data_IF_552516519792
#
_entry.id   IF_552516519792
#
_cell.length_a   1.000
_cell.length_b   1.000
_cell.length_c   1.000
_cell.angle_alpha   90.00
_cell.angle_beta   90.00
_cell.angle_gamma   90.00
#
_symmetry.space_group_name_H-M   'P 1'
#
loop_
_entity.id
_entity.type
_entity.pdbx_description
1 polymer ?
#
# COMPACT_ATOMS: atom_id res chain seq x y z
N UNK A 1 10.57 16.57 -7.14
CA UNK A 1 9.62 15.56 -7.28
C UNK A 1 9.55 14.18 -6.52
N UNK A 2 8.69 14.57 -5.53
CA UNK A 2 8.69 13.14 -4.60
C UNK A 2 8.12 12.05 -4.79
N UNK A 3 9.01 11.21 -5.36
CA UNK A 3 8.85 10.08 -6.02
C UNK A 3 8.14 8.79 -4.99
N UNK A 4 7.14 8.42 -4.94
CA UNK A 4 7.01 7.16 -3.82
C UNK A 4 8.18 6.23 -3.80
N UNK A 5 8.62 5.76 -2.47
CA UNK A 5 9.76 4.93 -2.63
C UNK A 5 9.05 3.43 -3.31
N UNK A 6 9.70 2.25 -3.79
CA UNK A 6 9.52 1.13 -4.26
C UNK A 6 10.06 -0.03 -3.30
N UNK A 7 9.58 -0.98 -3.14
CA UNK A 7 9.84 -2.24 -2.63
C UNK A 7 10.01 -2.98 -3.86
N UNK A 8 11.23 -3.76 -3.82
CA UNK A 8 11.35 -4.95 -4.93
C UNK A 8 12.03 -6.42 -4.47
N UNK A 9 11.81 -6.51 -2.94
CA UNK A 9 12.53 -7.46 -2.51
C UNK A 9 11.54 -8.00 -1.50
N UNK A 10 11.21 -9.09 -1.39
CA UNK A 10 10.71 -9.88 -0.34
C UNK A 10 11.06 -9.44 1.39
N UNK A 11 12.88 -9.77 1.29
CA UNK A 11 13.58 -8.82 2.71
C UNK A 11 12.88 -7.28 2.82
N UNK A 12 13.38 -6.32 1.51
CA UNK A 12 12.41 -5.42 1.83
C UNK A 12 11.09 -4.97 2.30
N UNK A 13 10.16 -5.92 1.57
CA UNK A 13 8.76 -6.06 2.10
C UNK A 13 8.84 -6.31 3.64
N UNK A 14 9.64 -7.52 3.76
CA UNK A 14 9.64 -7.94 5.45
C UNK A 14 9.76 -6.97 6.29
N UNK A 15 11.16 -6.03 6.19
CA UNK A 15 11.33 -4.85 6.91
C UNK A 15 10.35 -4.29 7.35
N UNK A 16 10.03 -3.45 5.97
CA UNK A 16 9.36 -2.03 5.95
C UNK A 16 7.68 -2.37 6.04
N UNK A 17 7.72 -3.31 5.60
CA UNK A 17 5.75 -3.46 5.60
C UNK A 17 5.30 -4.66 6.48
N UNK A 18 5.69 -5.60 6.07
CA UNK A 18 5.13 -6.54 7.35
C UNK A 18 5.84 -6.69 8.46
N UNK A 19 7.01 -5.89 8.92
CA UNK A 19 7.42 -5.58 10.39
C UNK A 19 6.95 -4.62 10.86
N UNK A 20 6.45 -3.39 10.17
CA UNK A 20 6.01 -2.18 10.52
C UNK A 20 4.43 -2.18 11.30
N UNK A 21 4.96 -1.42 12.90
CA UNK A 21 4.24 -0.98 13.85
C UNK A 21 2.76 0.04 13.10
N UNK A 22 3.27 0.61 12.59
CA UNK A 22 2.36 1.36 11.53
C UNK A 22 1.48 1.37 10.52
N UNK A 23 0.35 1.53 10.25
CA UNK A 23 -0.04 1.19 8.70
C UNK A 23 1.00 1.77 7.76
N UNK A 24 0.91 0.67 7.13
CA UNK A 24 1.77 1.22 5.50
C UNK A 24 0.86 0.42 4.36
N UNK A 25 0.84 1.59 3.48
CA UNK A 25 0.11 1.46 2.34
C UNK A 25 0.82 1.16 0.95
N UNK A 26 0.62 0.43 0.33
CA UNK A 26 1.29 -0.18 -0.77
C UNK A 26 0.13 -0.70 -2.28
N UNK A 27 1.01 0.53 -2.76
CA UNK A 27 0.80 0.88 -4.23
C UNK A 27 0.81 -0.10 -5.38
N UNK A 28 0.31 -1.09 -6.20
CA UNK A 28 0.65 -2.28 -6.62
C UNK A 28 0.19 -2.39 -8.10
N UNK A 29 1.20 -1.70 -8.74
CA UNK A 29 1.21 -0.38 -10.11
C UNK A 29 1.77 -1.59 -10.95
N UNK A 30 0.73 -1.89 -12.03
CA UNK A 30 1.54 -2.66 -13.08
C UNK A 30 2.70 -2.21 -13.97
N UNK A 31 2.08 -0.79 -13.91
CA UNK A 31 3.38 -0.36 -14.92
C UNK A 31 3.54 1.30 -14.10
N UNK A 32 4.43 1.94 -14.04
CA UNK A 32 4.44 3.44 -12.88
C UNK A 32 4.54 4.27 -14.08
N UNK A 33 3.34 4.37 -14.73
CA UNK A 33 2.89 5.36 -15.28
C UNK A 33 2.31 6.65 -14.21
N UNK A 34 2.86 7.87 -14.82
CA UNK A 34 2.82 9.30 -14.09
C UNK A 34 1.21 10.09 -13.69
N UNK A 35 -0.14 8.91 -14.24
CA UNK A 35 -1.18 9.16 -14.08
C UNK A 35 -1.66 9.30 -12.54
N UNK A 36 -1.59 8.29 -11.48
CA UNK A 36 -1.72 7.95 -10.30
C UNK A 36 -1.09 9.14 -9.10
N UNK A 37 -0.08 9.98 -9.81
CA UNK A 37 0.59 10.81 -9.17
C UNK A 37 0.26 11.92 -8.43
N UNK A 38 -1.13 12.44 -9.09
CA UNK A 38 -1.98 13.45 -8.19
C UNK A 38 -2.60 13.27 -7.18
N UNK A 39 -2.83 11.70 -7.05
CA UNK A 39 -3.76 10.99 -5.63
C UNK A 39 -2.86 10.78 -4.85
N UNK A 40 -2.25 9.78 -5.22
CA UNK A 40 -0.75 9.25 -4.31
C UNK A 40 -0.67 10.60 -3.63
N UNK A 41 -0.01 11.58 -4.19
CA UNK A 41 0.78 12.96 -4.01
C UNK A 41 -0.58 13.58 -2.40
N UNK A 42 -1.79 13.80 -3.04
CA UNK A 42 -2.88 14.13 -2.31
C UNK A 42 -2.83 13.34 -1.06
N UNK A 43 -3.09 12.06 -1.27
CA UNK A 43 -3.18 10.94 0.08
C UNK A 43 -1.77 11.01 0.72
N UNK A 44 -0.57 11.01 0.11
CA UNK A 44 0.57 11.15 1.22
C UNK A 44 0.88 12.58 1.93
N UNK A 45 0.20 13.85 0.98
CA UNK A 45 0.08 14.84 1.94
C UNK A 45 -1.24 15.03 2.79
N UNK A 46 -2.40 14.56 2.53
CA UNK A 46 -3.07 14.30 3.56
C UNK A 46 -3.29 13.89 4.31
N UNK A 47 -2.64 12.33 4.70
CA UNK A 47 -1.90 11.21 5.45
C UNK A 47 -0.60 11.04 5.84
N UNK A 48 -0.10 12.04 6.67
CA UNK A 48 1.45 11.98 6.79
C UNK A 48 1.58 10.88 8.10
N UNK A 49 0.89 10.64 8.54
CA UNK A 49 1.21 9.31 9.34
C UNK A 49 0.92 7.82 8.76
N UNK A 50 0.79 7.52 7.38
CA UNK A 50 0.92 6.39 6.62
C UNK A 50 1.96 6.89 6.26
N UNK A 51 2.99 5.38 5.97
CA UNK A 51 4.27 5.40 5.59
C UNK A 51 3.48 4.38 4.16
N UNK A 52 4.15 5.05 3.05
CA UNK A 52 3.51 4.51 1.39
C UNK A 52 4.41 4.33 0.62
N UNK A 53 4.64 2.98 0.11
CA UNK A 53 5.42 2.45 -0.43
C UNK A 53 4.74 2.06 -2.14
N UNK A 54 5.67 1.84 -3.11
CA UNK A 54 5.59 1.24 -4.42
C UNK A 54 5.85 -0.29 -4.78
N UNK A 55 4.88 -1.10 -5.46
CA UNK A 55 5.30 -2.52 -5.62
C UNK A 55 4.79 -3.05 -7.18
N UNK A 56 5.71 -3.48 -7.59
CA UNK A 56 5.03 -3.82 -9.09
C UNK A 56 4.58 -5.31 -9.06
N UNK A 57 4.05 -5.91 -10.47
CA UNK A 57 3.47 -6.93 -10.90
C UNK A 57 4.30 -8.35 -10.33
N UNK A 58 5.47 -8.29 -10.69
CA UNK A 58 6.60 -9.30 -10.55
C UNK A 58 6.25 -9.46 -8.77
N UNK A 59 6.69 -8.35 -8.03
CA UNK A 59 6.73 -8.53 -6.33
C UNK A 59 5.11 -9.03 -6.15
N UNK A 60 4.47 -8.64 -6.74
CA UNK A 60 2.90 -8.41 -6.11
C UNK A 60 2.52 -10.05 -6.27
N UNK A 61 3.18 -10.85 -7.23
CA UNK A 61 3.48 -11.88 -7.91
C UNK A 61 4.06 -12.95 -7.03
N UNK A 62 5.60 -12.48 -5.59
CA UNK A 62 5.69 -13.10 -4.98
C UNK A 62 4.90 -13.12 -3.69
N UNK A 63 4.66 -12.28 -3.59
CA UNK A 63 3.93 -12.19 -2.27
C UNK A 63 2.87 -12.74 -2.06
N UNK A 64 2.35 -12.95 -3.40
CA UNK A 64 0.59 -13.55 -3.13
C UNK A 64 1.01 -15.19 -3.01
N UNK A 65 2.27 -15.42 -3.77
CA UNK A 65 2.60 -16.49 -3.40
C UNK A 65 3.47 -17.49 -2.05
N UNK A 66 3.72 -16.11 -1.27
CA UNK A 66 4.55 -16.22 0.02
C UNK A 66 3.67 -16.18 1.36
N UNK A 67 2.48 -15.39 0.87
CA UNK A 67 1.42 -14.61 1.93
C UNK A 67 -0.06 -15.46 1.76
N UNK A 68 -0.63 -16.44 2.54
CA UNK A 68 -2.00 -16.98 1.72
C UNK A 68 -2.96 -15.38 1.88
N UNK A 69 -3.63 -14.29 1.90
CA UNK A 69 -4.34 -13.19 1.93
C UNK A 69 -3.83 -12.45 0.83
N UNK A 70 -2.90 -12.29 -0.30
CA UNK A 70 -2.05 -11.41 -0.98
C UNK A 70 -3.37 -11.86 -2.33
N UNK A 71 -3.82 -10.53 -2.68
CA UNK A 71 -4.48 -10.88 -4.49
C UNK A 71 -3.37 -9.62 -4.99
N UNK A 72 -3.18 -11.27 -6.36
CA UNK A 72 -2.51 -10.33 -7.45
C UNK A 72 -3.01 -9.42 -8.09
N UNK A 73 -4.60 -8.99 -7.89
CA UNK A 73 -5.53 -8.35 -8.84
C UNK A 73 -5.42 -7.33 -8.02
N UNK A 74 -4.92 -6.68 -6.85
CA UNK A 74 -5.20 -5.47 -5.45
C UNK A 74 -4.60 -4.58 -6.07
N UNK A 75 -4.79 -3.02 -6.74
CA UNK A 75 -4.48 -2.13 -7.10
C UNK A 75 -3.57 -1.31 -5.78
N UNK A 76 -4.15 -1.80 -4.88
CA UNK A 76 -3.36 -1.10 -3.39
C UNK A 76 -3.92 -2.59 -2.32
N UNK A 77 -2.88 -1.98 -1.42
CA UNK A 77 -3.16 -2.90 0.09
C UNK A 77 -2.42 -1.81 1.07
N UNK A 78 -3.31 -2.34 2.39
CA UNK A 78 -3.20 -1.52 3.67
C UNK A 78 -2.83 -2.73 4.47
N UNK A 79 -1.46 -2.74 5.06
CA UNK A 79 -0.77 -3.58 5.79
C UNK A 79 -0.70 -2.64 7.43
N UNK A 80 -0.38 -3.95 8.46
CA UNK A 80 -0.43 -3.21 9.86
C UNK A 80 0.21 -4.41 10.49
N UNK A 81 1.62 -5.07 11.42
CA UNK A 81 1.56 -5.31 11.88
C UNK A 81 1.56 -7.17 11.81
N UNK A 82 2.25 -6.65 9.85
CA UNK A 82 2.04 -8.24 9.15
C UNK A 82 0.68 -9.00 8.83
N UNK A 83 -0.33 -8.42 9.15
CA UNK A 83 -1.66 -8.76 8.45
C UNK A 83 -1.60 -7.68 7.44
N UNK A 84 -2.75 -8.17 6.72
CA UNK A 84 -3.62 -7.01 5.21
C UNK A 84 -4.71 -6.88 6.14
N UNK A 85 -4.58 -5.58 6.24
CA UNK A 85 -5.99 -4.76 6.36
C UNK A 85 -7.21 -4.46 5.79
N UNK A 86 -6.50 -4.31 4.75
CA UNK A 86 -7.13 -4.07 3.57
C UNK A 86 -6.75 -4.29 2.21
N UNK A 87 -7.62 -4.61 1.14
CA UNK A 87 -6.82 -4.99 -0.07
C UNK A 87 -8.21 -4.55 -1.24
N UNK A 88 -8.35 -3.69 -1.93
CA UNK A 88 -8.59 -3.80 -3.36
C UNK A 88 -8.11 -3.70 -4.27
N UNK A 89 -9.27 -4.17 -5.35
CA UNK A 89 -9.20 -3.97 -6.86
C UNK A 89 -9.46 -2.80 -7.57
N UNK A 90 -8.46 -2.59 -8.58
CA UNK A 90 -8.13 -1.21 -9.79
C UNK A 90 -8.30 0.44 -8.89
N UNK A 91 -8.94 1.39 -9.50
CA UNK A 91 -8.41 2.75 -8.80
C UNK A 91 -9.35 3.18 -7.78
N UNK A 92 -10.15 2.14 -7.29
CA UNK A 92 -10.91 2.69 -6.05
C UNK A 92 -10.61 3.22 -4.74
N UNK A 93 -9.96 4.76 -4.74
CA UNK A 93 -9.78 5.75 -4.38
C UNK A 93 -10.12 6.04 -3.00
N UNK A 94 -11.60 5.88 -3.26
CA UNK A 94 -12.72 6.12 -2.88
C UNK A 94 -12.77 5.68 -1.22
N UNK A 95 -12.93 3.90 -1.96
CA UNK A 95 -12.57 3.13 -0.54
C UNK A 95 -11.55 2.99 -0.22
N UNK A 96 -9.93 3.58 -0.37
CA UNK A 96 -9.22 3.48 0.19
C UNK A 96 -9.27 4.82 1.37
N UNK A 97 -10.15 5.44 0.99
CA UNK A 97 -10.23 7.13 1.96
C UNK A 97 -11.75 6.12 3.00
N UNK A 98 -12.39 5.65 2.79
CA UNK A 98 -13.18 5.10 4.23
C UNK A 98 -12.22 4.02 5.14
N UNK A 99 -11.60 3.05 4.08
CA UNK A 99 -10.75 2.36 5.30
C UNK A 99 -9.69 3.35 5.91
N UNK A 100 -8.97 4.60 5.49
CA UNK A 100 -7.89 5.09 6.17
C UNK A 100 -8.96 5.63 7.33
N UNK A 101 -9.91 6.73 6.84
CA UNK A 101 -10.67 7.10 7.96
C UNK A 101 -10.78 6.24 9.26
N UNK A 102 -11.39 4.63 9.04
CA UNK A 102 -11.86 4.00 9.70
C UNK A 102 -10.18 3.27 10.47
N UNK A 103 -9.74 3.15 9.68
CA UNK A 103 -8.22 2.64 10.62
C UNK A 103 -7.33 4.11 11.48
N UNK A 104 -7.85 5.34 10.73
CA UNK A 104 -8.12 6.56 11.48
C UNK A 104 -8.90 6.07 12.78
N UNK A 105 -7.79 5.87 13.79
CA UNK A 105 -7.67 5.82 15.31
C UNK A 105 -8.87 6.71 15.80
N UNK A 106 -9.86 7.31 16.47
CA UNK A 106 -10.47 8.00 16.93
C UNK A 106 -9.47 8.44 17.66
N UNK A 107 -9.23 10.03 17.03
CA UNK A 107 -8.60 11.33 18.00
C UNK A 107 -9.48 11.39 19.15
N UNK A 108 -8.70 10.49 20.12
CA UNK A 108 -9.52 10.34 21.59
C UNK A 108 -10.06 8.96 21.89
#
# INVERSE_FOLDING_TARGET
MNTVPRITTIEEFTSKVRNSTRPVLLFCLPIYQGDFSAEVKNLTETHSHLTIYGIDSFMIGQLARTFEKVSTTAGFMLWKGGEVLAQFSGTQVFALMAVLQAIGEKDD
#
